data_IF_879826414802
#
_entry.id   IF_879826414802
#
_cell.length_a   1.000
_cell.length_b   1.000
_cell.length_c   1.000
_cell.angle_alpha   90.00
_cell.angle_beta   90.00
_cell.angle_gamma   90.00
#
_symmetry.space_group_name_H-M   'P 1'
#
loop_
_entity.id
_entity.type
_entity.pdbx_description
1 polymer ?
#
# COMPACT_ATOMS: atom_id res chain seq x y z
N UNK A 1 1.35 2.06 10.05
CA UNK A 1 0.98 2.62 8.93
C UNK A 1 2.65 1.72 7.62
N UNK A 2 2.01 1.05 7.07
CA UNK A 2 3.19 0.43 6.89
C UNK A 2 2.33 0.00 5.34
N UNK A 3 3.79 -0.11 3.98
CA UNK A 3 3.26 -0.42 2.99
C UNK A 3 3.04 -2.05 2.35
N UNK A 4 1.61 -2.10 2.46
CA UNK A 4 0.95 -3.61 1.84
C UNK A 4 1.35 -3.79 0.40
N UNK A 5 1.87 -5.09 -0.23
CA UNK A 5 1.90 -5.17 -1.61
C UNK A 5 0.65 -6.71 -1.49
N UNK A 6 0.06 -6.29 -2.80
CA UNK A 6 -0.56 -7.47 -3.16
C UNK A 6 -0.80 -8.08 -5.15
N UNK A 7 -0.70 -8.92 -4.88
CA UNK A 7 -0.44 -9.53 -6.26
C UNK A 7 -1.61 -10.40 -6.91
N UNK A 8 -2.15 -9.38 -8.15
CA UNK A 8 -3.49 -9.89 -8.97
C UNK A 8 -2.54 -9.88 -10.11
N UNK A 9 -2.73 -11.43 -10.53
CA UNK A 9 -2.17 -11.70 -11.84
C UNK A 9 -0.91 -11.82 -12.10
N UNK A 10 -0.17 -10.73 -13.40
CA UNK A 10 1.29 -10.72 -13.48
C UNK A 10 1.45 -9.23 -12.73
N UNK A 11 0.70 -8.38 -12.24
CA UNK A 11 1.06 -7.64 -11.42
C UNK A 11 0.84 -6.81 -9.77
N UNK A 12 1.43 -6.21 -9.59
CA UNK A 12 1.59 -6.02 -7.92
C UNK A 12 1.26 -5.00 -7.76
N UNK A 13 0.65 -4.73 -6.45
CA UNK A 13 -0.28 -3.07 -6.65
C UNK A 13 0.28 -3.37 -5.02
N UNK A 14 0.61 -1.54 -4.52
CA UNK A 14 0.44 -1.22 -3.12
C UNK A 14 -0.03 -0.51 -2.67
N UNK A 15 -0.08 -0.57 -1.33
CA UNK A 15 -0.89 0.02 -0.69
C UNK A 15 -0.26 0.51 0.80
N UNK A 16 -0.47 2.25 1.31
CA UNK A 16 -0.56 2.31 2.32
C UNK A 16 -1.56 1.32 3.51
N UNK A 17 -1.21 0.56 4.50
CA UNK A 17 -2.29 0.51 5.24
C UNK A 17 -1.96 0.63 7.31
N UNK A 18 -2.90 0.45 7.49
CA UNK A 18 -2.77 0.32 9.18
C UNK A 18 -3.22 -0.82 10.01
N UNK A 19 -2.71 -1.31 11.16
CA UNK A 19 -3.39 -2.25 12.00
C UNK A 19 -4.23 -1.58 12.59
N UNK A 20 -5.93 -2.33 12.51
CA UNK A 20 -6.32 -1.73 13.64
C UNK A 20 -7.17 -3.03 14.43
N UNK A 21 -7.11 -2.98 16.04
CA UNK A 21 -7.80 -4.30 16.78
C UNK A 21 -9.26 -3.92 16.52
N UNK A 22 -9.98 -4.97 15.52
CA UNK A 22 -11.60 -5.01 15.37
C UNK A 22 -11.88 -6.47 16.17
N UNK A 23 -12.53 -5.90 17.75
CA UNK A 23 -12.52 -7.19 18.97
C UNK A 23 -11.29 -7.91 18.82
N UNK A 24 -11.34 -9.60 19.16
CA UNK A 24 -10.42 -10.27 19.17
C UNK A 24 -9.35 -10.21 17.90
N UNK A 25 -9.66 -9.87 16.93
CA UNK A 25 -8.84 -9.79 15.68
C UNK A 25 -8.07 -8.44 15.47
N UNK A 26 -6.89 -8.68 14.88
CA UNK A 26 -5.89 -7.68 14.21
C UNK A 26 -6.38 -7.50 12.83
N UNK A 27 -6.47 -6.50 12.05
CA UNK A 27 -6.97 -6.73 10.64
C UNK A 27 -6.33 -5.33 9.94
N UNK A 28 -5.92 -5.68 8.72
CA UNK A 28 -5.29 -4.38 8.11
C UNK A 28 -6.05 -3.59 7.25
N UNK A 29 -7.06 -2.19 8.24
CA UNK A 29 -7.38 -1.37 6.59
C UNK A 29 -6.59 -0.50 6.12
N UNK A 30 -6.91 -0.33 4.57
CA UNK A 30 -6.36 0.25 3.63
C UNK A 30 -6.82 1.67 3.86
N UNK A 31 -5.80 2.66 3.99
CA UNK A 31 -5.86 4.14 4.13
C UNK A 31 -5.62 4.32 2.59
N UNK A 32 -4.54 4.26 1.75
CA UNK A 32 -4.35 4.96 0.14
C UNK A 32 -4.06 3.39 -0.37
N UNK A 33 -4.15 3.58 -1.93
CA UNK A 33 -3.51 3.28 -2.92
C UNK A 33 -2.33 3.87 -3.90
N UNK A 34 -1.39 2.80 -3.36
CA UNK A 34 -0.15 3.55 -4.15
C UNK A 34 -0.28 3.64 -5.56
N UNK A 35 -0.51 2.56 -6.13
CA UNK A 35 -0.21 2.45 -7.54
C UNK A 35 0.75 0.94 -7.54
N UNK A 36 1.21 1.04 -8.70
CA UNK A 36 2.17 -0.40 -9.45
C UNK A 36 3.36 -0.20 -8.66
N UNK A 37 4.73 -0.83 -8.69
CA UNK A 37 6.29 -0.75 -8.84
C UNK A 37 6.32 0.49 -9.81
N UNK A 38 6.10 0.71 -10.32
CA UNK A 38 6.30 2.05 -11.40
C UNK A 38 6.05 3.35 -11.17
N UNK A 39 4.56 3.33 -10.79
CA UNK A 39 3.71 4.19 -10.38
C UNK A 39 4.22 4.90 -9.04
N UNK A 40 4.86 3.67 -8.03
CA UNK A 40 5.67 4.59 -6.89
C UNK A 40 6.48 4.75 -6.79
N UNK A 41 7.10 4.47 -7.61
CA UNK A 41 9.01 4.63 -7.80
C UNK A 41 8.45 6.29 -8.10
N UNK A 42 7.71 6.28 -9.85
CA UNK A 42 7.12 7.78 -10.13
C UNK A 42 7.19 8.82 -9.19
N UNK A 43 6.14 8.42 -8.14
CA UNK A 43 5.58 9.49 -7.05
C UNK A 43 6.86 9.74 -6.52
N UNK A 44 7.73 8.59 -5.77
CA UNK A 44 9.04 9.39 -5.01
C UNK A 44 9.97 10.13 -5.61
N UNK A 45 10.10 9.96 -6.75
CA UNK A 45 11.09 10.35 -7.44
C UNK A 45 10.43 12.13 -7.99
N UNK A 46 9.12 11.93 -7.65
CA UNK A 46 8.87 13.46 -8.14
C UNK A 46 8.17 14.43 -6.97
N UNK A 47 8.23 13.78 -5.26
CA UNK A 47 8.48 14.38 -4.51
C UNK A 47 9.20 15.09 -3.78
N UNK A 48 10.67 14.35 -4.13
CA UNK A 48 12.23 15.15 -3.93
C UNK A 48 12.37 16.33 -4.25
N UNK A 49 11.33 17.45 -4.62
CA UNK A 49 11.36 18.66 -5.52
C UNK A 49 11.08 19.04 -4.14
#
# INVERSE_FOLDING_TARGET
>A
MYIRANKRGNRTYYYIVESIRKGSKVIQRVILYLGTAETVLKKLKSGEN
#
